data_IF_499460603327
#
_entry.id   IF_499460603327
#
_cell.length_a   1.000
_cell.length_b   1.000
_cell.length_c   1.000
_cell.angle_alpha   90.00
_cell.angle_beta   90.00
_cell.angle_gamma   90.00
#
_symmetry.space_group_name_H-M   'P 1'
#
loop_
_entity.id
_entity.type
_entity.pdbx_description
1 polymer ?
#
# COMPACT_ATOMS: atom_id res chain seq x y z
N UNK A 1 10.05 31.27 30.70
CA UNK A 1 8.64 30.94 30.24
C UNK A 1 8.72 29.40 29.27
N UNK A 2 8.21 28.49 30.15
CA UNK A 2 8.49 26.99 29.71
C UNK A 2 7.88 26.18 29.00
N UNK A 3 7.82 26.04 27.64
CA UNK A 3 7.12 25.60 26.98
C UNK A 3 7.04 24.26 27.47
N UNK A 4 5.54 23.96 27.38
CA UNK A 4 4.72 22.51 27.90
C UNK A 4 5.07 21.41 26.53
N UNK A 5 5.63 20.40 27.01
CA UNK A 5 5.77 19.24 26.36
C UNK A 5 4.68 19.44 25.45
N UNK A 6 4.41 18.61 24.21
CA UNK A 6 3.11 17.86 23.48
C UNK A 6 3.34 17.06 23.77
N UNK A 7 2.42 16.03 24.40
CA UNK A 7 2.51 14.61 24.88
C UNK A 7 2.13 14.34 22.84
N UNK A 8 3.49 13.22 22.34
CA UNK A 8 3.38 12.36 20.85
C UNK A 8 2.36 11.37 21.35
N UNK A 9 1.54 11.25 20.70
CA UNK A 9 0.79 10.31 20.24
C UNK A 9 0.93 9.08 20.55
N UNK A 10 0.76 7.86 21.14
CA UNK A 10 1.46 6.90 21.32
C UNK A 10 0.77 5.68 20.21
N UNK A 11 0.38 6.33 18.80
CA UNK A 11 0.39 5.53 18.04
C UNK A 11 1.48 5.00 17.63
N UNK A 12 1.68 3.68 18.09
CA UNK A 12 2.89 2.83 17.14
C UNK A 12 2.64 3.56 15.67
N UNK A 13 3.76 3.58 15.11
CA UNK A 13 4.07 4.00 13.58
C UNK A 13 3.64 2.94 12.92
N UNK A 14 2.23 2.61 12.54
CA UNK A 14 1.87 2.04 11.69
C UNK A 14 2.09 1.91 10.28
N UNK A 15 3.30 1.24 9.86
CA UNK A 15 3.91 1.35 8.30
C UNK A 15 2.78 0.42 7.85
N UNK A 16 2.18 0.87 6.77
CA UNK A 16 1.51 0.04 5.62
C UNK A 16 2.75 -0.90 5.19
N UNK A 17 3.19 -2.20 5.67
CA UNK A 17 3.77 -2.75 4.79
C UNK A 17 3.94 -2.89 3.37
N UNK A 18 2.46 -3.05 2.74
CA UNK A 18 2.45 -3.25 1.31
C UNK A 18 2.38 -2.05 0.63
N UNK A 19 1.71 -0.61 1.51
CA UNK A 19 2.46 0.17 0.65
C UNK A 19 3.75 1.01 0.57
N UNK A 20 4.22 0.69 1.68
CA UNK A 20 6.35 0.42 1.51
C UNK A 20 6.65 -0.21 0.55
N UNK A 21 6.19 -1.62 0.33
CA UNK A 21 6.40 -2.53 -0.37
C UNK A 21 6.16 -2.23 -1.74
N UNK A 22 5.25 -1.80 -2.16
CA UNK A 22 4.91 -1.21 -3.84
C UNK A 22 5.63 0.14 -3.90
N UNK A 23 5.79 1.26 -2.87
CA UNK A 23 6.38 2.41 -3.54
C UNK A 23 8.25 2.20 -3.87
N UNK A 24 8.62 0.50 -3.02
CA UNK A 24 10.13 0.49 -3.46
C UNK A 24 10.07 -0.44 -4.91
N UNK A 25 8.96 -1.29 -4.92
CA UNK A 25 9.28 -1.76 -6.40
C UNK A 25 9.11 -0.76 -7.24
N UNK A 26 8.12 0.55 -7.50
CA UNK A 26 7.50 1.76 -8.60
C UNK A 26 8.79 2.33 -8.71
N UNK A 27 9.82 2.78 -7.10
CA UNK A 27 11.14 3.38 -7.71
C UNK A 27 12.11 2.69 -8.17
N UNK A 28 12.04 1.39 -7.84
CA UNK A 28 13.41 0.93 -8.65
C UNK A 28 12.98 0.30 -10.15
N UNK A 29 11.62 1.20 -10.53
CA UNK A 29 11.37 1.07 -12.43
C UNK A 29 10.68 -0.37 -12.74
N UNK A 30 10.47 -1.23 -11.90
CA UNK A 30 9.63 -2.43 -12.46
C UNK A 30 8.30 -1.77 -12.94
N UNK A 31 7.97 -2.94 -14.19
CA UNK A 31 6.81 -2.70 -14.69
C UNK A 31 5.44 -2.98 -13.94
N UNK A 32 4.06 -2.62 -13.86
CA UNK A 32 2.98 -2.75 -13.17
C UNK A 32 2.64 -4.65 -12.84
N UNK A 33 3.16 -5.26 -13.98
CA UNK A 33 2.95 -7.01 -13.43
C UNK A 33 3.68 -7.17 -12.60
N UNK A 34 5.49 -6.53 -12.57
CA UNK A 34 6.78 -7.08 -11.94
C UNK A 34 5.94 -6.54 -10.31
N UNK A 35 5.70 -4.88 -9.91
CA UNK A 35 5.03 -4.52 -8.50
C UNK A 35 3.83 -5.65 -8.18
N UNK A 36 2.92 -5.61 -9.11
CA UNK A 36 2.09 -6.72 -8.73
C UNK A 36 2.49 -8.21 -8.20
N UNK A 37 3.63 -9.25 -8.78
CA UNK A 37 3.95 -10.49 -8.65
C UNK A 37 4.97 -10.24 -7.07
N UNK A 38 5.72 -9.26 -7.14
CA UNK A 38 6.36 -8.94 -6.07
C UNK A 38 5.31 -8.80 -4.73
N UNK A 39 4.24 -7.89 -4.76
CA UNK A 39 3.34 -7.53 -3.61
C UNK A 39 2.96 -9.45 -3.19
N UNK A 40 2.17 -9.60 -3.99
CA UNK A 40 1.68 -11.17 -3.77
C UNK A 40 2.47 -11.98 -3.17
N UNK A 41 3.73 -12.42 -4.10
CA UNK A 41 4.66 -13.13 -3.33
C UNK A 41 5.35 -12.55 -2.00
N UNK A 42 5.22 -11.40 -1.35
CA UNK A 42 5.87 -10.90 -0.28
C UNK A 42 4.86 -10.64 0.92
N UNK A 43 3.61 -9.85 0.12
CA UNK A 43 2.82 -9.85 1.49
C UNK A 43 1.11 -10.45 1.28
N UNK A 44 1.14 -11.08 -0.15
CA UNK A 44 0.08 -12.37 -0.44
C UNK A 44 -1.11 -11.22 -0.75
N UNK A 45 -1.08 -9.97 -0.82
CA UNK A 45 -2.09 -8.91 -1.38
C UNK A 45 -1.52 -8.53 -2.49
N UNK A 46 -2.39 -8.31 -3.93
CA UNK A 46 -2.07 -7.79 -4.66
C UNK A 46 -3.20 -5.85 -4.93
N UNK A 47 -2.51 -5.26 -5.10
CA UNK A 47 -2.93 -4.02 -5.38
C UNK A 47 -4.08 -4.41 -6.26
N UNK A 48 -5.40 -3.70 -5.76
CA UNK A 48 -6.43 -3.74 -6.82
C UNK A 48 -6.79 -4.68 -7.64
N UNK A 49 -5.88 -5.77 -7.25
CA UNK A 49 -6.89 -7.18 -7.82
C UNK A 49 -7.25 -8.43 -6.76
N UNK A 50 -8.50 -7.87 -6.11
CA UNK A 50 -8.73 -8.11 -5.26
C UNK A 50 -9.44 -9.85 -6.46
N UNK A 51 -9.37 -10.87 -5.86
CA UNK A 51 -9.55 -12.47 -6.74
C UNK A 51 -10.69 -12.72 -6.20
N UNK A 52 -10.85 -12.42 -4.91
CA UNK A 52 -12.20 -13.29 -3.59
C UNK A 52 -13.56 -12.29 -4.21
N UNK A 53 -13.83 -10.73 -4.63
CA UNK A 53 -14.31 -9.97 -4.70
C UNK A 53 -14.96 -9.94 -6.40
N UNK A 54 -15.78 -10.68 -7.17
CA UNK A 54 -16.20 -10.67 -8.26
C UNK A 54 -16.68 -8.64 -8.46
N UNK A 55 -15.69 -8.35 -9.30
CA UNK A 55 -16.46 -6.61 -9.46
C UNK A 55 -17.26 -6.99 -10.82
N UNK A 56 -18.17 -7.51 -10.25
CA UNK A 56 -19.90 -6.83 -11.12
C UNK A 56 -20.08 -5.18 -10.76
N UNK A 57 -19.53 -4.42 -11.31
CA UNK A 57 -19.45 -2.99 -10.77
C UNK A 57 -18.50 -2.46 -11.43
N UNK A 58 -18.39 -2.70 -12.86
CA UNK A 58 -17.58 -1.87 -14.22
C UNK A 58 -17.41 -0.09 -14.04
N UNK A 59 -16.70 0.49 -13.00
CA UNK A 59 -16.56 1.61 -12.54
C UNK A 59 -15.18 1.75 -11.92
N UNK A 60 -14.28 2.43 -12.47
CA UNK A 60 -13.21 2.76 -11.52
C UNK A 60 -11.55 2.84 -12.39
N UNK A 61 -11.28 2.89 -13.67
CA UNK A 61 -10.01 2.83 -13.67
C UNK A 61 -9.83 3.69 -15.56
N UNK A 62 -11.12 3.78 -16.11
CA UNK A 62 -11.83 4.35 -17.33
C UNK A 62 -12.45 5.56 -17.44
N UNK A 63 -12.25 6.61 -16.11
CA UNK A 63 -13.28 7.72 -16.06
C UNK A 63 -12.59 9.28 -15.57
#
# INVERSE_FOLDING_TARGET
>A
MTRKPIPAPATADVIDLAARRRCALERAGHDPVSVAVGMLADTGQVPGWDFTTDPDDGSGWAA
#
